data_IF_228060718835
#
_entry.id   IF_228060718835
#
_cell.length_a   1.000
_cell.length_b   1.000
_cell.length_c   1.000
_cell.angle_alpha   90.00
_cell.angle_beta   90.00
_cell.angle_gamma   90.00
#
_symmetry.space_group_name_H-M   'P 1'
#
loop_
_entity.id
_entity.type
_entity.pdbx_description
1 polymer ?
#
# COMPACT_ATOMS: atom_id res chain seq x y z
N UNK A 1 25.98 -19.63 18.99
CA UNK A 1 25.12 -18.74 18.39
C UNK A 1 24.49 -18.19 18.76
N UNK A 2 23.75 -17.06 18.63
CA UNK A 2 23.00 -16.25 19.71
C UNK A 2 22.08 -15.84 18.54
N UNK A 3 20.91 -16.23 18.22
CA UNK A 3 19.78 -16.02 17.50
C UNK A 3 19.24 -14.25 18.08
N UNK A 4 18.84 -13.72 17.75
CA UNK A 4 18.76 -12.12 17.42
C UNK A 4 17.13 -12.27 18.05
N UNK A 5 16.08 -12.33 19.12
CA UNK A 5 14.81 -12.42 19.02
C UNK A 5 14.62 -10.92 18.94
N UNK A 6 14.23 -10.45 18.29
CA UNK A 6 13.50 -9.53 18.18
C UNK A 6 11.98 -9.29 18.38
N UNK A 7 11.98 -9.23 19.66
CA UNK A 7 10.54 -9.19 20.32
C UNK A 7 9.89 -7.96 20.57
N UNK A 8 8.94 -7.77 19.47
CA UNK A 8 8.39 -6.60 18.71
C UNK A 8 7.13 -6.47 20.36
N UNK A 9 7.16 -5.34 21.20
CA UNK A 9 6.07 -5.35 22.39
C UNK A 9 5.22 -4.42 21.94
N UNK A 10 4.33 -4.85 20.86
CA UNK A 10 2.54 -4.82 20.66
C UNK A 10 1.98 -5.97 20.15
N UNK A 11 1.93 -6.98 20.93
CA UNK A 11 0.81 -8.24 20.59
C UNK A 11 -0.03 -7.59 21.72
N UNK A 12 -0.81 -6.95 21.30
CA UNK A 12 -2.04 -6.61 22.24
C UNK A 12 -3.58 -7.52 21.42
N UNK A 13 -4.26 -8.43 22.38
CA UNK A 13 -4.70 -9.59 22.24
C UNK A 13 -5.95 -9.53 21.36
N UNK A 14 -6.12 -8.53 20.85
CA UNK A 14 -7.13 -8.34 19.81
C UNK A 14 -7.57 -8.35 18.50
N UNK A 15 -6.44 -8.55 17.82
CA UNK A 15 -6.45 -8.84 15.89
C UNK A 15 -5.17 -9.93 15.87
N UNK A 16 -5.83 -10.97 15.87
CA UNK A 16 -4.93 -12.16 15.69
C UNK A 16 -5.03 -12.85 14.52
N UNK A 17 -5.16 -11.68 13.84
CA UNK A 17 -4.71 -12.56 12.29
C UNK A 17 -3.17 -12.40 12.03
N UNK A 18 -2.66 -14.31 11.96
CA UNK A 18 -1.21 -13.93 11.64
C UNK A 18 -1.53 -14.21 10.08
N UNK A 19 -0.59 -13.20 9.32
CA UNK A 19 -0.40 -13.19 8.06
C UNK A 19 0.05 -14.37 7.85
N UNK A 20 -0.30 -15.20 7.03
CA UNK A 20 0.16 -16.45 6.50
C UNK A 20 1.08 -16.20 5.39
N UNK A 21 2.41 -16.84 5.18
CA UNK A 21 3.53 -16.67 4.59
C UNK A 21 2.99 -17.45 3.43
N UNK A 22 1.79 -18.22 2.57
CA UNK A 22 1.21 -18.74 1.93
C UNK A 22 -0.45 -17.75 1.31
N UNK A 23 -0.37 -16.36 2.07
CA UNK A 23 -0.73 -15.35 1.68
C UNK A 23 -0.80 -14.90 0.71
N UNK A 24 -1.73 -14.94 -0.53
CA UNK A 24 -1.54 -14.25 -1.87
C UNK A 24 -1.18 -13.16 -1.79
N UNK A 25 0.24 -12.92 -2.85
CA UNK A 25 0.79 -11.80 -3.14
C UNK A 25 -0.71 -10.89 -4.02
N UNK A 26 -0.82 -10.37 -3.39
CA UNK A 26 -1.68 -9.22 -4.12
C UNK A 26 -1.47 -7.75 -3.63
N UNK A 27 -0.59 -7.34 -3.82
CA UNK A 27 0.31 -6.14 -3.53
C UNK A 27 -0.97 -4.93 -3.75
N UNK A 28 -0.99 -4.15 -2.44
CA UNK A 28 -2.00 -2.94 -1.96
C UNK A 28 -0.80 -1.74 -1.95
N UNK A 29 -1.30 -0.47 -2.25
CA UNK A 29 -0.60 0.95 -2.07
C UNK A 29 -1.26 1.88 -1.19
N UNK A 30 -1.08 1.85 0.48
CA UNK A 30 -1.92 2.72 0.58
C UNK A 30 -1.39 4.41 0.99
N UNK A 31 -2.45 5.14 1.60
CA UNK A 31 -1.96 6.70 1.82
C UNK A 31 -0.83 7.52 1.62
N UNK A 32 -0.24 6.47 2.82
CA UNK A 32 0.87 7.21 2.52
C UNK A 32 1.80 6.69 1.17
N UNK A 33 1.52 5.93 1.00
CA UNK A 33 2.69 5.46 -0.80
C UNK A 33 3.71 4.47 -0.26
N UNK A 34 3.05 3.40 0.48
CA UNK A 34 3.79 2.32 1.11
C UNK A 34 3.01 1.01 -0.02
N UNK A 35 3.97 0.19 -0.11
CA UNK A 35 3.32 -1.01 -1.07
C UNK A 35 3.38 -2.01 -0.03
N UNK A 36 1.97 -2.79 0.66
CA UNK A 36 2.13 -3.99 1.43
C UNK A 36 1.91 -5.03 0.38
N UNK A 37 2.30 -6.58 1.02
CA UNK A 37 2.54 -7.62 -0.12
C UNK A 37 1.23 -8.33 -0.24
N UNK A 38 0.06 -7.65 0.84
CA UNK A 38 -1.08 -8.85 0.63
C UNK A 38 -2.29 -7.50 1.79
N UNK A 39 -3.50 -7.86 1.67
CA UNK A 39 -4.29 -7.57 2.59
C UNK A 39 -3.69 -7.55 4.00
N UNK A 40 -3.70 -8.93 4.33
CA UNK A 40 -3.48 -8.68 6.04
C UNK A 40 -2.00 -7.57 6.56
N UNK A 41 -1.13 -8.01 5.25
CA UNK A 41 0.52 -7.07 5.58
C UNK A 41 -0.21 -5.26 5.79
N UNK A 42 -1.27 -5.34 4.77
CA UNK A 42 -1.74 -3.88 4.93
C UNK A 42 -2.30 -3.52 6.80
N UNK A 43 -3.18 -4.72 6.77
CA UNK A 43 -4.65 -4.23 7.85
C UNK A 43 -3.60 -4.05 9.05
N UNK A 44 -2.49 -4.96 8.91
CA UNK A 44 -1.11 -4.86 10.80
C UNK A 44 -0.63 -3.70 10.68
N UNK A 45 -0.48 -2.85 9.37
CA UNK A 45 0.20 -2.04 9.42
C UNK A 45 -1.00 -0.67 10.07
N UNK A 46 -1.87 -0.74 8.98
CA UNK A 46 -3.30 0.69 9.40
C UNK A 46 -3.57 0.24 10.99
N UNK A 47 -3.73 -1.03 11.77
CA UNK A 47 -3.16 -0.69 12.81
C UNK A 47 -2.71 -0.48 13.98
N UNK A 48 -0.59 -0.67 13.70
CA UNK A 48 0.29 -0.13 13.99
C UNK A 48 0.42 1.22 13.64
N UNK A 49 0.09 2.22 12.53
CA UNK A 49 0.17 3.59 12.59
C UNK A 49 -1.03 4.08 13.26
N UNK A 50 -2.05 3.81 13.23
CA UNK A 50 -3.26 4.54 14.01
C UNK A 50 -2.80 3.94 15.57
N UNK A 51 -2.43 3.01 16.55
CA UNK A 51 -1.98 3.14 17.25
C UNK A 51 -0.44 3.87 17.86
N UNK A 52 0.23 3.70 16.89
CA UNK A 52 1.42 4.67 16.99
C UNK A 52 1.72 5.77 16.90
N UNK A 53 1.04 6.30 15.90
CA UNK A 53 1.34 7.67 15.18
C UNK A 53 -0.20 8.55 15.48
N UNK A 54 -1.21 7.98 15.57
CA UNK A 54 -2.46 8.27 15.36
C UNK A 54 -2.85 8.81 13.90
N UNK A 55 -1.96 8.08 12.84
CA UNK A 55 -2.34 7.76 11.39
C UNK A 55 -3.50 6.69 11.34
N UNK A 56 -4.69 7.30 10.38
CA UNK A 56 -5.21 6.71 9.57
C UNK A 56 -4.94 6.24 7.96
N UNK A 57 -4.62 4.97 8.34
CA UNK A 57 -3.85 4.29 6.61
C UNK A 57 -5.29 4.44 5.89
N UNK A 58 -5.32 4.35 4.39
CA UNK A 58 -6.54 4.00 3.87
C UNK A 58 -5.81 3.40 2.41
N UNK A 59 -6.27 2.67 1.88
CA UNK A 59 -6.55 1.56 0.68
C UNK A 59 -5.97 2.61 -0.32
N UNK A 60 -5.13 3.50 -1.41
CA UNK A 60 -5.21 4.57 -2.28
C UNK A 60 -5.60 3.29 -3.72
N UNK A 61 -5.48 2.73 -3.28
CA UNK A 61 -5.51 1.35 -4.78
C UNK A 61 -4.54 0.23 -4.61
N UNK A 62 -5.50 -1.05 -5.27
CA UNK A 62 -4.81 -2.41 -5.37
C UNK A 62 -3.73 -2.09 -6.67
N UNK A 63 -2.29 -2.85 -5.90
CA UNK A 63 -1.65 -3.40 -6.91
C UNK A 63 -0.34 -2.23 -6.40
N UNK A 64 0.90 -2.70 -6.44
CA UNK A 64 2.13 -1.81 -5.92
C UNK A 64 2.06 -0.44 -5.90
N UNK A 65 2.77 0.40 -5.11
CA UNK A 65 2.74 1.84 -5.22
C UNK A 65 3.67 2.18 -6.41
N UNK A 66 3.13 3.16 -7.39
CA UNK A 66 3.78 3.50 -8.36
C UNK A 66 5.03 4.38 -7.43
N UNK A 67 6.14 4.38 -8.01
CA UNK A 67 7.67 4.81 -8.02
C UNK A 67 6.79 5.96 -8.40
N UNK A 68 7.53 6.77 -8.28
CA UNK A 68 7.37 8.79 -8.75
C UNK A 68 7.60 8.79 -10.18
N UNK A 69 8.58 7.85 -10.86
CA UNK A 69 8.59 7.66 -12.46
C UNK A 69 7.44 6.95 -12.83
N UNK A 70 6.15 7.40 -13.50
CA UNK A 70 5.68 7.01 -14.41
C UNK A 70 6.12 6.98 -15.71
N UNK A 71 7.88 7.56 -15.91
CA UNK A 71 8.41 7.63 -17.26
C UNK A 71 9.05 5.83 -17.69
N UNK A 72 8.78 4.88 -16.53
CA UNK A 72 9.28 3.62 -17.31
C UNK A 72 7.87 2.75 -17.78
N UNK A 73 6.53 3.66 -17.34
CA UNK A 73 5.19 3.30 -17.89
C UNK A 73 5.04 3.63 -19.55
N UNK A 74 5.62 2.60 -20.17
CA UNK A 74 5.02 3.28 -21.91
C UNK A 74 4.43 3.07 -22.32
N UNK A 75 3.08 2.28 -21.61
CA UNK A 75 1.58 2.16 -22.00
C UNK A 75 1.40 3.20 -22.05
N UNK A 76 1.01 3.73 -23.49
CA UNK A 76 -0.12 4.67 -23.78
C UNK A 76 -1.67 4.19 -23.71
N UNK A 77 -1.86 3.91 -22.48
CA UNK A 77 -3.32 3.69 -22.85
C UNK A 77 -4.28 4.74 -21.78
N UNK A 78 -5.30 5.99 -22.68
CA UNK A 78 -5.17 6.37 -22.04
C UNK A 78 -7.30 6.07 -21.14
N UNK A 79 -7.07 6.94 -20.11
CA UNK A 79 -8.49 6.37 -19.42
C UNK A 79 -8.94 7.77 -19.11
N UNK A 80 -10.18 8.01 -19.47
CA UNK A 80 -11.21 9.61 -18.45
C UNK A 80 -11.55 9.26 -17.44
N UNK A 81 -11.71 9.95 -16.17
CA UNK A 81 -12.14 9.36 -15.03
C UNK A 81 -13.60 10.85 -14.97
N UNK A 82 -13.92 10.71 -13.68
CA UNK A 82 -15.16 10.99 -13.42
C UNK A 82 -15.56 12.53 -13.64
N UNK A 83 -13.87 13.56 -13.48
CA UNK A 83 -13.88 14.30 -13.43
C UNK A 83 -13.67 15.42 -14.73
N UNK A 84 -13.35 14.70 -15.69
CA UNK A 84 -13.72 14.58 -17.67
C UNK A 84 -12.00 14.87 -17.40
N UNK A 85 -11.68 14.48 -16.80
CA UNK A 85 -9.71 14.74 -17.45
C UNK A 85 -9.17 13.25 -17.84
N UNK A 86 -8.50 13.47 -19.14
CA UNK A 86 -8.16 12.27 -19.67
C UNK A 86 -6.43 12.47 -18.91
N UNK A 87 -5.86 10.93 -18.51
CA UNK A 87 -4.95 10.45 -17.95
C UNK A 87 -4.17 9.94 -19.11
N UNK A 88 -2.63 9.63 -19.08
CA UNK A 88 -1.91 9.19 -20.35
C UNK A 88 -2.27 7.48 -20.39
N UNK A 89 -2.43 7.21 -18.76
CA UNK A 89 -2.25 5.78 -18.25
C UNK A 89 -2.73 5.34 -17.49
N UNK A 90 -2.90 4.48 -16.65
CA UNK A 90 -3.05 3.97 -14.84
C UNK A 90 -2.12 4.73 -14.11
N UNK A 91 -0.31 5.04 -14.67
CA UNK A 91 -0.34 5.31 -13.60
C UNK A 91 -0.28 6.82 -13.37
N UNK A 92 -0.48 7.87 -14.60
CA UNK A 92 -0.82 9.02 -14.50
C UNK A 92 -2.21 9.54 -13.80
N UNK A 93 -3.16 8.16 -13.99
CA UNK A 93 -4.41 8.43 -13.20
C UNK A 93 -4.34 8.10 -11.78
N UNK A 94 -3.39 7.49 -11.01
CA UNK A 94 -3.13 7.03 -9.40
C UNK A 94 -2.52 8.12 -8.88
N UNK A 95 -1.31 8.51 -9.73
CA UNK A 95 -0.39 9.71 -9.39
C UNK A 95 -0.19 10.42 -9.72
N UNK A 96 -1.44 11.29 -10.35
CA UNK A 96 -1.44 12.66 -10.95
C UNK A 96 -0.64 13.62 -10.14
N UNK A 97 0.58 13.81 -11.08
CA UNK A 97 1.31 14.87 -10.18
C UNK A 97 1.03 16.17 -10.16
N UNK A 98 0.66 16.78 -8.74
CA UNK A 98 -0.07 17.84 -8.54
C UNK A 98 1.30 18.87 -9.19
N UNK A 99 0.92 19.29 -10.21
CA UNK A 99 1.78 20.48 -10.61
C UNK A 99 0.56 21.91 -10.52
#
# INVERSE_FOLDING_TARGET
EKKIIIRYKYFNNETTGKCDENDNLSPICDSEGHTHNNVCDYERMACLSQRRFQTNLTIRYWDECCIDDCQREQTQMPLCDNTQTTHENWCKFRYPRVS
#
